data_IF_942854271800
#
_entry.id   IF_942854271800
#
_cell.length_a   1.000
_cell.length_b   1.000
_cell.length_c   1.000
_cell.angle_alpha   90.00
_cell.angle_beta   90.00
_cell.angle_gamma   90.00
#
_symmetry.space_group_name_H-M   'P 1'
#
loop_
_entity.id
_entity.type
_entity.pdbx_description
1 polymer ?
#
# COMPACT_ATOMS: atom_id res chain seq x y z
N UNK A 1 17.36 16.55 8.58
CA UNK A 1 16.19 17.07 7.76
C UNK A 1 15.00 16.10 7.45
N UNK A 2 14.10 15.39 7.90
CA UNK A 2 13.10 14.44 7.67
C UNK A 2 12.93 14.45 6.02
N UNK A 3 14.26 13.51 5.77
CA UNK A 3 13.56 13.44 4.23
C UNK A 3 12.70 12.74 3.94
N UNK A 4 12.12 12.19 4.22
CA UNK A 4 10.65 10.99 4.02
C UNK A 4 9.50 12.42 3.03
N UNK A 5 9.41 13.94 3.43
CA UNK A 5 8.67 14.97 3.17
C UNK A 5 9.23 15.10 1.43
N UNK A 6 10.73 15.06 1.67
CA UNK A 6 11.19 15.27 -0.11
C UNK A 6 10.91 14.38 -0.87
N UNK A 7 10.72 13.06 -0.65
CA UNK A 7 10.51 11.63 -0.76
C UNK A 7 8.70 11.94 -1.75
N UNK A 8 8.24 11.88 -0.64
CA UNK A 8 6.97 12.31 -0.85
C UNK A 8 6.46 12.78 -1.97
N UNK A 9 7.12 14.32 -2.18
CA UNK A 9 7.15 15.35 -3.00
C UNK A 9 7.40 15.06 -4.27
N UNK A 10 8.82 14.28 -4.28
CA UNK A 10 9.15 14.03 -5.50
C UNK A 10 8.26 13.34 -5.78
N UNK A 11 8.27 11.78 -5.49
CA UNK A 11 7.23 10.57 -5.56
C UNK A 11 6.01 11.18 -6.66
N UNK A 12 5.31 12.05 -6.03
CA UNK A 12 4.20 12.29 -6.27
C UNK A 12 3.75 13.71 -7.42
N UNK A 13 4.60 14.27 -7.12
CA UNK A 13 5.02 15.89 -8.26
C UNK A 13 5.76 15.36 -9.47
N UNK A 14 6.82 14.25 -9.14
CA UNK A 14 7.69 13.94 -10.27
C UNK A 14 7.10 12.55 -10.97
N UNK A 15 7.68 11.82 -10.09
CA UNK A 15 7.34 10.08 -10.48
C UNK A 15 5.78 9.68 -11.23
N UNK A 16 4.85 10.18 -10.12
CA UNK A 16 3.45 9.73 -10.49
C UNK A 16 3.19 10.34 -11.88
N UNK A 17 3.21 11.30 -12.38
CA UNK A 17 2.75 12.27 -13.58
C UNK A 17 3.44 11.37 -14.44
N UNK A 18 4.44 11.39 -14.45
CA UNK A 18 5.44 10.85 -15.59
C UNK A 18 4.74 9.31 -15.62
N UNK A 19 4.85 8.40 -14.77
CA UNK A 19 4.28 7.02 -14.66
C UNK A 19 2.54 6.54 -15.22
N UNK A 20 1.66 8.11 -15.08
CA UNK A 20 0.72 7.98 -15.38
C UNK A 20 0.67 8.40 -16.98
N UNK A 21 1.29 9.53 -16.99
CA UNK A 21 1.21 10.12 -18.61
C UNK A 21 1.85 9.02 -19.29
N UNK A 22 3.12 8.25 -19.34
CA UNK A 22 2.82 6.80 -19.89
C UNK A 22 2.13 5.61 -19.97
N UNK A 23 1.28 5.88 -18.65
CA UNK A 23 0.00 4.33 -18.87
C UNK A 23 -0.78 5.05 -20.22
N UNK A 24 -1.29 6.35 -19.78
CA UNK A 24 -2.42 6.93 -20.89
C UNK A 24 -1.58 6.82 -22.32
N UNK A 25 -0.51 7.18 -22.72
CA UNK A 25 0.07 7.14 -23.60
C UNK A 25 0.24 5.45 -24.44
N UNK A 26 0.77 4.45 -23.55
CA UNK A 26 0.01 3.59 -24.00
C UNK A 26 -1.34 2.37 -23.91
N UNK A 27 -2.22 3.43 -24.04
CA UNK A 27 -3.44 3.74 -24.03
C UNK A 27 -4.08 2.21 -22.86
N UNK A 28 -3.62 2.17 -22.00
CA UNK A 28 -3.79 1.31 -20.67
C UNK A 28 -5.41 1.61 -20.60
N UNK A 29 -6.42 0.92 -20.00
CA UNK A 29 -7.91 1.37 -19.54
C UNK A 29 -7.73 2.25 -18.49
N UNK A 30 -8.87 3.35 -18.80
CA UNK A 30 -8.50 4.13 -17.57
C UNK A 30 -9.27 3.85 -16.14
N UNK A 31 -9.61 2.71 -15.96
CA UNK A 31 -10.30 2.13 -14.43
C UNK A 31 -9.01 1.41 -14.21
N UNK A 32 -7.70 0.95 -15.11
CA UNK A 32 -6.86 0.54 -14.40
C UNK A 32 -5.69 1.47 -13.85
N UNK A 33 -5.78 2.48 -15.03
CA UNK A 33 -4.95 3.64 -14.88
C UNK A 33 -5.32 4.24 -13.10
N UNK A 34 -6.76 4.00 -13.07
CA UNK A 34 -6.98 4.95 -12.01
C UNK A 34 -6.44 3.93 -10.44
N UNK A 35 -7.31 2.30 -10.97
CA UNK A 35 -6.32 1.68 -9.76
C UNK A 35 -4.95 2.02 -9.01
N UNK A 36 -4.17 1.44 -10.57
CA UNK A 36 -3.04 1.99 -10.29
C UNK A 36 -2.75 3.35 -9.38
N UNK A 37 -3.15 4.15 -9.67
CA UNK A 37 -3.04 5.91 -9.37
C UNK A 37 -3.70 5.52 -7.81
N UNK A 38 -4.66 4.94 -7.60
CA UNK A 38 -5.19 4.63 -5.99
C UNK A 38 -3.79 4.37 -4.98
N UNK A 39 -3.84 3.02 -5.74
CA UNK A 39 -2.41 2.10 -5.05
C UNK A 39 -1.30 2.78 -4.71
N UNK A 40 -0.77 4.10 -5.55
CA UNK A 40 0.38 4.46 -5.45
C UNK A 40 0.41 5.73 -4.68
N UNK A 41 -0.45 6.27 -4.73
CA UNK A 41 -1.29 7.72 -3.49
C UNK A 41 -1.29 7.08 -2.09
N UNK A 42 -2.31 6.05 -2.16
CA UNK A 42 -2.32 5.35 -0.90
C UNK A 42 -0.73 4.41 0.06
N UNK A 43 -0.05 4.11 -1.10
CA UNK A 43 1.36 3.87 -0.19
C UNK A 43 2.11 5.00 -0.08
N UNK A 44 2.50 5.89 -0.96
CA UNK A 44 2.87 7.14 -0.33
C UNK A 44 2.29 7.68 0.98
N UNK A 45 1.11 8.28 0.67
CA UNK A 45 0.66 8.59 2.11
C UNK A 45 0.37 8.32 3.60
N UNK A 46 0.31 6.56 3.42
CA UNK A 46 -0.65 6.00 4.47
C UNK A 46 0.62 4.72 4.82
N UNK A 47 1.27 3.97 3.59
CA UNK A 47 1.71 2.80 4.15
C UNK A 47 3.07 2.97 2.83
N UNK A 48 4.06 3.75 3.25
CA UNK A 48 5.13 3.73 2.76
C UNK A 48 6.52 2.81 3.53
N UNK A 49 7.65 2.65 2.53
CA UNK A 49 8.64 1.92 4.00
C UNK A 49 8.94 2.50 5.53
N UNK A 50 8.69 4.31 5.23
CA UNK A 50 9.16 4.88 6.25
C UNK A 50 8.21 4.20 7.62
N UNK A 51 6.27 3.82 7.10
CA UNK A 51 5.72 3.53 7.90
C UNK A 51 6.23 2.70 8.77
N UNK A 52 7.11 1.48 8.29
CA UNK A 52 7.53 0.04 8.74
C UNK A 52 8.32 0.53 10.26
N UNK A 53 9.73 1.48 10.17
CA UNK A 53 10.02 2.21 10.71
C UNK A 53 9.58 2.93 12.28
N UNK A 54 8.42 4.08 12.33
CA UNK A 54 7.40 4.41 12.62
C UNK A 54 6.45 4.55 12.39
N UNK A 55 5.24 5.06 12.94
CA UNK A 55 3.72 5.83 12.11
C UNK A 55 4.21 6.94 11.65
N UNK A 56 3.37 7.57 10.11
CA UNK A 56 3.18 8.67 9.68
C UNK A 56 2.66 9.83 10.87
N UNK A 57 3.28 10.81 10.85
CA UNK A 57 3.07 11.74 11.70
C UNK A 57 1.56 12.38 11.02
N UNK A 58 1.71 12.77 9.28
CA UNK A 58 0.57 13.25 8.51
C UNK A 58 -0.89 11.84 8.88
N UNK A 59 -1.14 11.18 9.54
CA UNK A 59 -1.80 10.20 9.79
C UNK A 59 -2.54 10.81 11.13
N UNK A 60 -1.86 11.64 12.01
CA UNK A 60 -2.59 12.17 13.10
C UNK A 60 -3.06 11.42 14.25
N UNK A 61 -3.85 11.66 15.31
CA UNK A 61 -4.68 10.43 16.06
C UNK A 61 -4.02 9.09 15.20
N UNK A 62 -4.98 8.84 14.06
CA UNK A 62 -5.11 7.29 13.25
C UNK A 62 -4.01 6.94 13.37
N UNK A 63 -2.53 7.57 13.00
CA UNK A 63 -1.58 6.83 13.15
C UNK A 63 -1.10 5.73 14.68
N UNK A 64 -2.10 5.75 15.30
CA UNK A 64 -2.11 4.38 16.65
C UNK A 64 -1.87 3.11 16.34
N UNK A 65 -3.18 3.10 15.08
CA UNK A 65 -3.49 1.73 14.44
C UNK A 65 -2.16 1.54 13.75
N UNK A 66 -1.15 2.05 13.20
CA UNK A 66 -0.25 1.03 12.64
C UNK A 66 1.69 0.74 13.58
N UNK A 67 1.14 1.25 14.57
CA UNK A 67 2.33 1.42 16.07
C UNK A 67 2.72 -0.53 16.05
N UNK A 68 1.38 -1.28 15.94
CA UNK A 68 1.74 -2.79 15.83
C UNK A 68 2.43 -3.46 14.69
N UNK A 69 2.16 -2.66 13.72
CA UNK A 69 2.45 -2.77 12.53
C UNK A 69 4.27 -2.47 12.24
N UNK A 70 4.38 -1.12 12.83
CA UNK A 70 5.90 -0.93 12.83
C UNK A 70 6.76 -1.19 14.18
N UNK A 71 6.27 -2.21 15.31
CA UNK A 71 6.72 -3.27 15.71
C UNK A 71 7.30 -4.66 14.94
N UNK A 72 6.49 -5.19 14.43
CA UNK A 72 6.33 -6.38 14.46
C UNK A 72 7.70 -6.25 12.88
N UNK A 73 7.86 -5.14 12.13
CA UNK A 73 8.49 -5.02 11.05
C UNK A 73 9.95 -3.93 11.02
N UNK A 74 9.72 -3.75 12.37
CA UNK A 74 10.57 -2.53 12.86
C UNK A 74 12.31 -3.15 11.93
N UNK A 75 12.61 -4.18 12.08
CA UNK A 75 14.08 -4.86 11.44
C UNK A 75 13.57 -4.43 9.51
N UNK A 76 14.13 -3.41 8.98
CA UNK A 76 14.78 -3.03 7.55
C UNK A 76 14.76 -4.55 6.73
N UNK A 77 14.88 -5.89 6.77
CA UNK A 77 15.41 -6.94 6.42
C UNK A 77 14.59 -7.46 5.43
N UNK A 78 13.23 -7.69 6.35
CA UNK A 78 12.57 -8.57 6.01
C UNK A 78 11.67 -7.57 5.21
N UNK A 79 11.13 -6.33 5.51
CA UNK A 79 10.36 -5.59 4.04
C UNK A 79 11.13 -4.68 2.71
N UNK A 80 12.71 -4.84 2.68
CA UNK A 80 13.41 -4.61 2.50
C UNK A 80 13.23 -5.03 0.79
N UNK A 81 12.51 -5.90 0.32
CA UNK A 81 11.49 -6.33 -0.61
C UNK A 81 10.78 -6.04 -1.12
N UNK A 82 10.84 -4.89 -2.01
CA UNK A 82 9.56 -4.00 -2.93
C UNK A 82 8.34 -4.62 -2.68
N UNK A 83 8.38 -5.71 -3.08
CA UNK A 83 7.00 -6.65 -3.57
C UNK A 83 6.58 -7.41 -2.02
N UNK A 84 7.36 -7.82 -1.19
CA UNK A 84 6.91 -8.38 0.59
C UNK A 84 6.51 -7.25 1.13
N UNK A 85 7.06 -6.29 1.26
CA UNK A 85 7.02 -5.03 1.97
C UNK A 85 5.65 -4.44 1.37
N UNK A 86 5.75 -4.34 0.31
CA UNK A 86 3.87 -3.63 -0.07
C UNK A 86 3.41 -4.78 0.09
N UNK A 87 3.14 -6.17 -0.33
CA UNK A 87 2.39 -7.40 0.55
C UNK A 87 1.85 -7.56 2.01
N UNK A 88 3.14 -7.19 3.00
CA UNK A 88 3.26 -7.63 4.50
C UNK A 88 1.90 -6.11 4.75
N UNK A 89 2.14 -4.73 4.40
CA UNK A 89 1.08 -3.70 4.30
C UNK A 89 -0.22 -4.01 3.76
N UNK A 90 -0.66 -4.69 2.69
CA UNK A 90 -1.82 -4.89 2.12
C UNK A 90 -2.57 -6.20 2.91
N UNK A 91 -1.41 -6.89 3.77
CA UNK A 91 -2.37 -8.03 4.46
C UNK A 91 -2.68 -7.50 5.74
N UNK A 92 -2.01 -6.41 6.19
CA UNK A 92 -1.98 -6.06 7.70
C UNK A 92 -3.33 -5.11 7.48
N UNK A 93 -3.24 -4.20 6.17
CA UNK A 93 -4.53 -3.41 5.99
C UNK A 93 -6.34 -4.11 5.74
N UNK A 94 -5.84 -5.74 5.30
CA UNK A 94 -6.97 -6.43 5.27
C UNK A 94 -7.21 -6.83 6.55
N UNK A 95 -6.31 -7.34 7.97
CA UNK A 95 -6.57 -7.77 8.67
C UNK A 95 -7.48 -6.14 9.76
N UNK A 96 -6.85 -5.04 9.57
CA UNK A 96 -7.42 -4.03 9.98
C UNK A 96 -9.19 -4.08 9.60
N UNK A 97 -9.22 -3.98 8.37
CA UNK A 97 -10.13 -3.34 7.70
C UNK A 97 -11.29 -4.58 8.27
N UNK A 98 -11.28 -6.03 8.16
CA UNK A 98 -11.51 -7.55 9.17
C UNK A 98 -11.92 -7.06 10.91
N UNK A 99 -11.53 -6.50 11.27
CA UNK A 99 -11.26 -6.18 12.62
C UNK A 99 -12.24 -4.86 12.77
N UNK A 100 -11.93 -3.81 11.94
CA UNK A 100 -12.90 -2.68 12.21
C UNK A 100 -14.49 -3.29 11.23
N UNK A 101 -14.69 -3.76 10.79
CA UNK A 101 -15.75 -4.57 10.17
C UNK A 101 -16.62 -5.15 10.75
N UNK A 102 -15.74 -6.51 11.32
CA UNK A 102 -16.40 -6.97 12.72
C UNK A 102 -16.56 -6.80 14.06
N UNK A 103 -15.90 -5.65 14.57
CA UNK A 103 -16.19 -5.05 16.08
C UNK A 103 -17.31 -4.01 15.71
N UNK A 104 -17.77 -3.30 14.55
CA UNK A 104 -18.83 -2.72 14.06
C UNK A 104 -20.23 -3.31 13.99
N UNK A 105 -20.06 -4.54 12.89
CA UNK A 105 -20.98 -5.46 13.14
C UNK A 105 -21.45 -6.13 14.83
N UNK A 106 -20.47 -6.22 15.42
CA UNK A 106 -20.39 -6.86 16.94
C UNK A 106 -21.15 -5.67 17.63
N UNK A 107 -21.01 -4.48 17.87
CA UNK A 107 -21.68 -3.01 18.24
C UNK A 107 -23.10 -3.13 18.11
N UNK A 108 -23.64 -3.56 16.71
CA UNK A 108 -24.83 -3.81 16.24
C UNK A 108 -25.46 -5.17 16.85
N UNK A 109 -24.75 -5.86 17.57
CA UNK A 109 -25.55 -6.83 17.53
C UNK A 109 -25.79 -8.39 16.58
N UNK A 110 -24.94 -7.84 15.50
CA UNK A 110 -24.86 -8.70 14.02
C UNK A 110 -23.94 -9.56 13.67
N UNK A 111 -23.24 -10.28 14.68
CA UNK A 111 -22.14 -10.88 14.56
C UNK A 111 -22.83 -12.33 15.17
N UNK A 112 -23.47 -13.02 13.77
CA UNK A 112 -23.76 -14.37 13.33
C UNK A 112 -23.06 -15.26 12.76
N UNK A 113 -23.98 -16.55 12.49
CA UNK A 113 -23.62 -17.31 11.88
C UNK A 113 -23.31 -17.33 10.51
N UNK A 114 -24.18 -15.95 10.00
CA UNK A 114 -24.40 -15.79 8.72
C UNK A 114 -23.10 -14.79 8.19
N UNK A 115 -22.80 -14.01 9.34
CA UNK A 115 -21.44 -13.21 9.09
C UNK A 115 -19.99 -14.17 8.75
N UNK A 116 -20.29 -15.38 9.37
CA UNK A 116 -19.07 -16.23 9.37
C UNK A 116 -18.88 -16.96 8.19
N UNK A 117 -20.35 -16.97 7.52
CA UNK A 117 -20.81 -18.22 6.43
C UNK A 117 -20.15 -16.91 5.21
N UNK A 118 -20.41 -15.33 5.34
CA UNK A 118 -20.09 -14.83 4.26
C UNK A 118 -18.29 -14.73 4.09
N UNK A 119 -17.55 -14.90 4.93
CA UNK A 119 -16.50 -14.44 5.40
C UNK A 119 -15.53 -15.69 4.15
N UNK A 120 -16.47 -16.68 4.60
CA UNK A 120 -16.01 -17.92 4.38
C UNK A 120 -16.37 -18.19 2.72
N UNK A 121 -17.21 -18.00 2.29
CA UNK A 121 -18.06 -17.62 1.30
C UNK A 121 -17.05 -16.32 0.03
N UNK A 122 -16.47 -15.32 0.38
CA UNK A 122 -15.93 -14.71 -0.05
C UNK A 122 -14.44 -15.13 -0.43
N UNK A 123 -14.17 -15.97 0.90
CA UNK A 123 -13.03 -17.01 0.56
C UNK A 123 -12.63 -17.69 -0.68
N UNK A 124 -14.00 -18.55 -0.30
CA UNK A 124 -14.25 -19.65 -0.70
C UNK A 124 -14.47 -19.12 -2.91
N UNK A 125 -15.07 -18.17 -3.01
CA UNK A 125 -15.22 -17.44 -4.51
C UNK A 125 -13.43 -16.77 -4.90
N UNK A 126 -12.93 -15.95 -4.19
CA UNK A 126 -11.49 -15.98 -4.47
C UNK A 126 -10.43 -17.26 -5.24
N UNK A 127 -11.07 -18.37 -4.36
CA UNK A 127 -10.10 -19.91 -5.06
C UNK A 127 -10.91 -20.32 -6.50
N UNK A 128 -11.52 -19.82 -7.04
CA UNK A 128 -11.80 -19.97 -8.78
C UNK A 128 -12.67 -19.39 -9.06
N UNK A 129 -13.09 -18.15 -9.12
CA UNK A 129 -13.56 -17.66 -10.13
C UNK A 129 -13.09 -16.05 -10.33
N UNK A 130 -11.98 -15.75 -9.23
CA UNK A 130 -11.61 -14.12 -9.56
C UNK A 130 -10.40 -14.59 -10.31
N UNK A 131 -9.69 -15.15 -10.68
CA UNK A 131 -8.58 -15.52 -11.84
C UNK A 131 -9.54 -15.75 -13.46
N UNK A 132 -9.15 -14.85 -14.48
CA UNK A 132 -8.83 -13.67 -14.44
C UNK A 132 -9.71 -12.61 -14.58
N UNK A 133 -10.83 -12.12 -14.02
CA UNK A 133 -11.85 -11.37 -13.84
C UNK A 133 -11.31 -10.02 -13.87
N UNK A 134 -12.13 -8.87 -14.45
CA UNK A 134 -11.74 -7.75 -14.15
C UNK A 134 -11.89 -7.02 -12.96
N UNK A 135 -11.92 -7.64 -11.62
CA UNK A 135 -11.67 -6.84 -10.42
C UNK A 135 -10.43 -7.17 -10.64
N UNK A 136 -9.98 -8.58 -10.50
CA UNK A 136 -9.02 -9.17 -10.58
C UNK A 136 -7.58 -8.40 -11.07
N UNK A 137 -8.02 -7.63 -12.13
CA UNK A 137 -7.09 -6.70 -12.46
C UNK A 137 -7.01 -5.12 -11.66
N UNK A 138 -7.87 -4.78 -11.66
CA UNK A 138 -7.96 -3.33 -10.53
C UNK A 138 -7.11 -3.89 -9.56
N UNK A 139 -7.62 -5.13 -8.92
CA UNK A 139 -6.51 -5.64 -7.92
C UNK A 139 -5.33 -5.17 -7.72
N UNK A 140 -5.25 -6.08 -8.81
CA UNK A 140 -3.74 -6.06 -9.16
C UNK A 140 -3.04 -5.13 -9.40
N UNK A 141 -3.44 -4.13 -10.05
CA UNK A 141 -2.87 -2.41 -11.04
C UNK A 141 -2.54 -1.81 -9.51
N UNK A 142 -3.71 -1.98 -8.72
CA UNK A 142 -3.47 -1.37 -7.27
C UNK A 142 -2.12 -1.29 -6.65
N UNK A 143 -1.87 -2.92 -6.62
CA UNK A 143 -1.07 -3.24 -5.98
C UNK A 143 0.37 -2.85 -6.13
N UNK A 144 0.81 -2.82 -8.08
CA UNK A 144 1.38 -2.18 -8.81
C UNK A 144 1.77 -0.84 -8.77
N UNK A 145 1.22 -0.37 -8.49
CA UNK A 145 0.65 1.30 -7.53
C UNK A 145 1.43 1.60 -6.83
N UNK A 146 1.11 0.53 -5.66
CA UNK A 146 1.63 0.62 -4.64
C UNK A 146 3.37 0.13 -4.54
N UNK A 147 3.75 -1.02 -5.43
CA UNK A 147 4.95 -1.13 -5.33
C UNK A 147 6.07 -0.22 -5.83
N UNK A 148 5.40 0.17 -7.47
CA UNK A 148 5.92 1.19 -8.35
C UNK A 148 6.46 2.63 -6.66
N UNK A 149 5.25 3.20 -6.27
CA UNK A 149 5.52 4.30 -5.36
C UNK A 149 6.60 4.03 -4.49
N UNK A 150 6.73 2.72 -3.92
CA UNK A 150 7.92 2.09 -2.79
C UNK A 150 9.36 1.94 -3.60
N UNK A 151 9.12 0.98 -4.94
CA UNK A 151 10.64 1.76 -5.47
C UNK A 151 11.14 2.73 -5.83
N UNK A 152 10.22 3.98 -6.38
CA UNK A 152 10.96 5.12 -6.56
C UNK A 152 11.08 5.51 -5.10
N UNK A 153 11.13 5.63 -3.88
CA UNK A 153 11.11 6.18 -2.37
C UNK A 153 12.71 5.13 -2.54
N UNK A 154 12.88 3.93 -2.88
CA UNK A 154 14.10 3.36 -2.33
C UNK A 154 15.37 4.07 -3.65
N UNK A 155 14.73 4.19 -4.77
CA UNK A 155 15.65 5.18 -5.88
C UNK A 155 16.39 6.48 -5.19
N UNK A 156 15.31 6.81 -4.32
CA UNK A 156 15.54 8.54 -3.89
C UNK A 156 16.47 8.18 -2.89
N UNK A 157 16.00 7.28 -1.82
CA UNK A 157 17.62 6.80 -0.81
C UNK A 157 18.42 6.57 -1.43
N UNK A 158 18.77 5.67 -2.56
CA UNK A 158 20.16 5.24 -3.60
C UNK A 158 20.71 6.30 -3.78
N UNK A 159 19.86 7.26 -4.52
CA UNK A 159 20.52 8.54 -5.08
C UNK A 159 21.07 9.39 -4.45
N UNK A 160 19.97 9.35 -3.30
CA UNK A 160 20.57 10.20 -2.40
C UNK A 160 21.98 9.95 -1.56
N UNK A 161 22.25 8.73 -1.84
CA UNK A 161 23.30 7.92 -0.52
C UNK A 161 24.10 8.10 -1.41
N UNK A 162 24.35 7.91 -2.49
CA UNK A 162 25.30 8.11 -3.44
C UNK A 162 25.92 9.88 -4.08
N UNK A 163 25.10 10.64 -3.98
CA UNK A 163 25.36 11.96 -3.69
C UNK A 163 26.32 12.08 -2.56
N UNK A 164 25.41 11.69 -1.28
CA UNK A 164 26.45 11.86 -0.50
C UNK A 164 28.24 11.38 -0.38
N UNK A 165 27.93 10.24 -0.79
CA UNK A 165 29.75 9.38 -1.42
C UNK A 165 30.28 10.43 -2.17
N UNK A 166 29.78 11.49 -3.14
CA UNK A 166 30.66 11.79 -4.05
C UNK A 166 30.71 12.71 -3.96
N UNK A 167 29.47 13.71 -3.23
CA UNK A 167 30.75 14.99 -2.27
C UNK A 167 31.46 14.66 -1.32
N UNK A 168 32.82 13.99 -1.29
CA UNK A 168 33.99 13.91 -0.90
C UNK A 168 34.88 14.69 -1.40
#
# INVERSE_FOLDING_TARGET
MSLGKVHETINNFFFFPFVFLLAFVLKVKLDLIFAFSFGWLFSTFIFSPDTDLKPKKSLGPFRFIFYPYSALFRHRGLSHNILFGTFTRLLYMALLLFLFQTGYLALLGKVDMDFMLSWKQMMYTFNYKILPSHEFYLITFAFFGMAAADFCHYLMDFLYSLMQKIKL
#
